data_IF_047193867134
#
_entry.id   IF_047193867134
#
_cell.length_a   1.000
_cell.length_b   1.000
_cell.length_c   1.000
_cell.angle_alpha   90.00
_cell.angle_beta   90.00
_cell.angle_gamma   90.00
#
_symmetry.space_group_name_H-M   'P 1'
#
loop_
_entity.id
_entity.type
_entity.pdbx_description
1 polymer ?
#
# COMPACT_ATOMS: atom_id res chain seq x y z
N UNK A 1 23.63 -29.01 -10.05
CA UNK A 1 22.47 -29.42 -11.39
C UNK A 1 21.65 -28.49 -10.52
N UNK A 2 21.59 -27.90 -8.97
CA UNK A 2 20.84 -27.16 -8.72
C UNK A 2 20.30 -25.67 -8.82
N UNK A 3 21.44 -24.75 -9.65
CA UNK A 3 21.45 -23.66 -10.03
C UNK A 3 20.36 -23.39 -11.09
N UNK A 4 20.13 -24.37 -12.20
CA UNK A 4 19.04 -24.07 -13.49
C UNK A 4 17.87 -24.61 -12.77
N UNK A 5 17.53 -25.47 -11.96
CA UNK A 5 16.04 -25.85 -11.00
C UNK A 5 15.72 -23.96 -10.05
N UNK A 6 17.01 -23.74 -9.31
CA UNK A 6 16.17 -22.65 -8.51
C UNK A 6 16.21 -21.64 -9.59
N UNK A 7 17.19 -20.71 -10.57
CA UNK A 7 17.03 -19.92 -11.27
C UNK A 7 15.44 -19.91 -12.20
N UNK A 8 14.66 -21.05 -12.46
CA UNK A 8 13.75 -21.41 -12.78
C UNK A 8 12.27 -21.50 -12.00
N UNK A 9 12.82 -21.52 -10.75
CA UNK A 9 11.72 -21.08 -9.46
C UNK A 9 11.61 -19.74 -9.43
N UNK A 10 13.12 -19.23 -9.35
CA UNK A 10 12.99 -17.75 -9.14
C UNK A 10 12.19 -16.54 -9.94
N UNK A 11 12.35 -17.39 -11.31
CA UNK A 11 11.88 -16.59 -12.48
C UNK A 11 10.42 -16.64 -12.56
N UNK A 12 10.01 -17.98 -12.39
CA UNK A 12 8.23 -18.46 -12.28
C UNK A 12 7.72 -17.49 -11.33
N UNK A 13 8.28 -17.54 -9.86
CA UNK A 13 7.61 -16.94 -8.61
C UNK A 13 8.06 -15.04 -9.40
N UNK A 14 8.74 -14.79 -9.89
CA UNK A 14 8.93 -13.28 -10.00
C UNK A 14 7.87 -13.08 -10.99
N UNK A 15 7.60 -13.33 -12.40
CA UNK A 15 7.18 -13.57 -12.70
C UNK A 15 5.41 -13.72 -12.59
N UNK A 16 4.86 -14.37 -11.66
CA UNK A 16 3.73 -14.87 -11.11
C UNK A 16 3.53 -13.10 -10.04
N UNK A 17 4.46 -13.42 -8.93
CA UNK A 17 4.31 -11.90 -8.50
C UNK A 17 3.93 -10.75 -9.54
N UNK A 18 4.32 -10.63 -10.26
CA UNK A 18 4.29 -9.76 -11.76
C UNK A 18 2.89 -9.23 -12.04
N UNK A 19 2.87 -10.66 -12.56
CA UNK A 19 1.35 -10.74 -13.13
C UNK A 19 -0.15 -10.82 -12.26
N UNK A 20 0.25 -11.23 -11.26
CA UNK A 20 -0.84 -10.98 -10.34
C UNK A 20 -1.11 -9.59 -9.91
N UNK A 21 -0.13 -9.29 -9.36
CA UNK A 21 0.18 -7.57 -9.44
C UNK A 21 -0.67 -7.05 -10.36
N UNK A 22 -0.53 -7.23 -11.55
CA UNK A 22 -1.00 -6.27 -12.72
C UNK A 22 -2.40 -6.74 -13.11
N UNK A 23 -3.18 -7.89 -12.69
CA UNK A 23 -3.99 -8.51 -12.52
C UNK A 23 -4.94 -7.76 -11.66
N UNK A 24 -4.50 -7.51 -10.50
CA UNK A 24 -5.19 -7.22 -9.22
C UNK A 24 -5.25 -5.56 -8.89
N UNK A 25 -4.51 -5.05 -9.83
CA UNK A 25 -4.71 -3.32 -10.00
C UNK A 25 -5.70 -3.20 -11.25
N UNK A 26 -5.85 -4.03 -12.23
CA UNK A 26 -6.97 -3.67 -13.32
C UNK A 26 -8.21 -4.29 -12.54
N UNK A 27 -8.26 -4.97 -11.47
CA UNK A 27 -8.96 -5.80 -10.88
C UNK A 27 -10.25 -4.47 -10.00
N UNK A 28 -9.08 -4.03 -9.38
CA UNK A 28 -9.70 -3.38 -8.34
C UNK A 28 -9.70 -1.69 -8.84
N UNK A 29 -9.15 -1.29 -9.69
CA UNK A 29 -9.27 0.01 -10.36
C UNK A 29 -9.95 0.16 -11.77
N UNK A 30 -10.94 -1.02 -11.99
CA UNK A 30 -11.48 -1.18 -13.08
C UNK A 30 -12.86 -0.22 -13.20
N UNK A 31 -13.58 0.22 -11.68
CA UNK A 31 -14.48 0.89 -11.33
C UNK A 31 -14.28 2.59 -11.16
N UNK A 32 -15.30 3.16 -11.77
CA UNK A 32 -14.99 5.33 -11.57
C UNK A 32 -15.65 5.00 -10.09
N UNK A 33 -14.86 6.12 -9.40
CA UNK A 33 -14.95 6.58 -7.83
C UNK A 33 -16.16 7.59 -8.04
N UNK A 34 -17.59 7.39 -7.37
CA UNK A 34 -18.32 7.73 -7.07
C UNK A 34 -18.48 9.51 -6.50
N UNK A 35 -17.26 9.47 -5.57
CA UNK A 35 -16.93 10.15 -4.61
C UNK A 35 -16.06 11.14 -5.17
N UNK A 36 -15.47 11.17 -6.17
CA UNK A 36 -14.37 12.15 -7.12
C UNK A 36 -15.42 12.47 -8.26
N UNK A 37 -16.58 11.91 -8.44
CA UNK A 37 -17.46 12.83 -9.58
C UNK A 37 -18.47 13.62 -9.46
N UNK A 38 -18.54 14.28 -10.16
CA UNK A 38 -19.69 15.54 -10.18
C UNK A 38 -21.19 14.85 -10.46
N UNK A 39 -22.23 15.52 -10.21
CA UNK A 39 -23.60 14.59 -10.29
C UNK A 39 -23.94 14.63 -11.76
N UNK A 40 -23.57 15.86 -12.86
CA UNK A 40 -24.10 15.73 -13.96
C UNK A 40 -23.44 14.46 -14.74
N UNK A 41 -22.08 14.04 -14.32
CA UNK A 41 -21.45 12.85 -14.56
C UNK A 41 -21.69 11.89 -14.53
N UNK A 42 -21.90 11.27 -12.88
CA UNK A 42 -22.74 10.42 -12.56
C UNK A 42 -24.35 10.12 -13.25
N UNK A 43 -25.24 11.13 -13.60
CA UNK A 43 -26.21 11.04 -14.23
C UNK A 43 -25.89 10.07 -15.92
N UNK A 44 -24.63 10.43 -16.33
CA UNK A 44 -24.38 9.42 -17.79
C UNK A 44 -24.65 8.09 -17.49
N UNK A 45 -24.18 7.75 -15.97
CA UNK A 45 -24.66 6.44 -16.17
C UNK A 45 -25.97 5.94 -16.29
N UNK A 46 -27.24 6.45 -15.73
CA UNK A 46 -28.54 6.87 -15.68
C UNK A 46 -28.82 6.66 -16.71
N UNK A 47 -28.36 7.78 -17.85
CA UNK A 47 -28.67 7.88 -19.07
C UNK A 47 -28.20 7.09 -20.28
N UNK A 48 -27.19 6.23 -19.71
CA UNK A 48 -26.85 5.12 -21.12
C UNK A 48 -27.79 3.91 -20.56
N UNK A 49 -28.02 3.39 -19.58
CA UNK A 49 -28.73 2.77 -18.74
C UNK A 49 -30.21 2.75 -19.62
N UNK A 50 -30.53 4.15 -19.60
CA UNK A 50 -31.92 4.55 -19.55
C UNK A 50 -32.27 4.20 -21.49
N UNK A 51 -31.24 4.91 -22.23
CA UNK A 51 -31.27 4.61 -23.81
C UNK A 51 -30.92 3.42 -23.70
N UNK A 52 -30.68 2.30 -23.41
CA UNK A 52 -30.27 0.81 -23.62
C UNK A 52 -31.38 0.45 -23.81
N UNK A 53 -32.42 0.43 -21.89
CA UNK A 53 -33.58 0.04 -22.15
C UNK A 53 -34.76 0.69 -23.16
N UNK A 54 -34.50 1.54 -23.74
CA UNK A 54 -35.41 2.34 -25.03
C UNK A 54 -36.42 3.30 -24.18
N UNK A 55 -36.11 3.60 -22.89
CA UNK A 55 -37.40 4.24 -21.91
C UNK A 55 -37.66 5.84 -22.65
N UNK A 56 -36.87 6.72 -23.43
CA UNK A 56 -36.75 7.87 -24.17
C UNK A 56 -38.26 7.57 -24.44
N UNK A 57 -38.41 6.38 -25.55
CA UNK A 57 -39.74 6.36 -26.13
C UNK A 57 -41.02 5.85 -25.30
N UNK A 58 -40.64 5.19 -24.09
CA UNK A 58 -41.73 4.82 -23.11
C UNK A 58 -42.44 5.81 -22.66
N UNK A 59 -41.54 6.83 -22.24
CA UNK A 59 -41.60 7.89 -21.00
C UNK A 59 -41.82 9.14 -21.43
N UNK A 60 -42.90 9.91 -20.91
CA UNK A 60 -43.01 11.69 -20.83
C UNK A 60 -41.22 12.16 -20.60
N UNK A 61 -41.15 13.32 -20.87
CA UNK A 61 -39.71 13.77 -20.40
C UNK A 61 -39.93 14.17 -18.70
N UNK A 62 -40.94 14.48 -18.46
CA UNK A 62 -41.12 14.72 -16.94
C UNK A 62 -40.69 13.70 -15.94
N UNK A 63 -41.16 12.32 -16.66
CA UNK A 63 -41.20 10.79 -15.92
C UNK A 63 -40.02 10.54 -16.26
N UNK A 64 -39.11 10.95 -17.33
CA UNK A 64 -38.14 9.85 -17.84
C UNK A 64 -36.63 10.95 -16.70
N UNK A 65 -36.99 12.08 -16.89
CA UNK A 65 -36.14 13.24 -15.81
C UNK A 65 -36.09 12.65 -14.50
N UNK A 66 -37.22 12.61 -13.90
CA UNK A 66 -37.48 12.11 -13.03
C UNK A 66 -36.63 10.75 -12.44
N UNK A 67 -37.22 9.74 -13.26
CA UNK A 67 -36.64 8.00 -13.40
C UNK A 67 -35.31 8.37 -13.25
N UNK A 68 -34.51 9.16 -13.81
CA UNK A 68 -32.73 9.52 -14.44
C UNK A 68 -32.36 9.83 -12.68
N UNK A 69 -32.89 10.90 -12.09
CA UNK A 69 -32.58 11.45 -11.27
C UNK A 69 -32.65 10.15 -9.89
N UNK A 70 -33.67 9.71 -10.31
CA UNK A 70 -33.14 8.18 -8.54
C UNK A 70 -32.58 7.34 -9.48
N UNK A 71 -32.68 6.79 -10.50
CA UNK A 71 -31.17 6.16 -11.14
C UNK A 71 -30.06 6.36 -10.81
N UNK A 72 -29.55 7.65 -11.12
CA UNK A 72 -28.78 8.15 -10.20
C UNK A 72 -27.99 8.15 -9.68
N UNK A 73 -29.03 8.66 -8.42
CA UNK A 73 -28.68 8.18 -6.70
C UNK A 73 -28.43 6.41 -6.62
N UNK A 74 -29.21 5.85 -7.05
CA UNK A 74 -29.04 3.92 -7.03
C UNK A 74 -28.27 3.45 -7.33
N UNK A 75 -27.96 3.97 -8.64
CA UNK A 75 -26.39 3.43 -9.48
C UNK A 75 -24.78 3.82 -8.32
N UNK A 76 -25.07 5.26 -8.07
CA UNK A 76 -23.93 5.88 -7.38
C UNK A 76 -24.10 4.97 -5.99
N UNK A 77 -24.97 4.58 -5.41
CA UNK A 77 -25.15 3.74 -4.23
C UNK A 77 -24.34 2.45 -4.78
N UNK A 78 -24.71 1.76 -5.75
CA UNK A 78 -24.50 0.50 -5.43
C UNK A 78 -22.66 0.42 -5.94
N UNK A 79 -22.14 1.42 -7.41
CA UNK A 79 -20.49 1.75 -7.21
C UNK A 79 -19.93 2.18 -5.77
N UNK A 80 -20.40 2.94 -5.01
CA UNK A 80 -20.12 3.00 -3.91
C UNK A 80 -19.70 1.80 -3.00
N UNK A 81 -20.76 0.58 -3.50
CA UNK A 81 -20.46 -0.12 -2.53
C UNK A 81 -19.90 -1.05 -2.76
N UNK A 82 -19.66 -1.32 -4.15
CA UNK A 82 -18.55 -1.99 -4.78
C UNK A 82 -16.98 -1.53 -5.00
N UNK A 83 -16.93 -0.45 -4.75
CA UNK A 83 -15.76 0.21 -4.51
C UNK A 83 -15.36 -0.26 -3.35
N UNK A 84 -16.47 0.02 -2.31
CA UNK A 84 -15.67 -0.57 -0.77
C UNK A 84 -15.56 -2.20 -0.28
N UNK A 85 -16.43 -2.79 -1.15
CA UNK A 85 -16.22 -4.65 -1.11
C UNK A 85 -14.50 -4.66 -1.84
N UNK A 86 -14.04 -4.32 -2.16
CA UNK A 86 -13.19 -4.37 -3.68
C UNK A 86 -12.07 -3.93 -2.85
N UNK A 87 -11.82 -2.71 -2.06
CA UNK A 87 -10.89 -2.22 -1.33
C UNK A 87 -11.27 -2.84 -0.18
N UNK A 88 -12.17 -3.27 0.99
CA UNK A 88 -12.13 -4.44 1.48
C UNK A 88 -11.31 -5.40 1.17
N UNK A 89 -11.59 -6.41 0.32
CA UNK A 89 -10.76 -7.54 0.06
C UNK A 89 -9.19 -6.94 -0.68
N UNK A 90 -9.09 -6.17 -0.85
CA UNK A 90 -7.58 -5.82 -1.39
C UNK A 90 -6.94 -5.61 0.27
N UNK A 91 -7.38 -5.12 1.06
CA UNK A 91 -7.03 -4.38 2.51
C UNK A 91 -6.89 -6.52 3.57
N UNK A 92 -8.06 -6.93 2.68
CA UNK A 92 -7.93 -8.61 3.28
C UNK A 92 -6.86 -9.24 2.70
N UNK A 93 -6.95 -9.49 1.75
CA UNK A 93 -5.78 -10.15 1.00
C UNK A 93 -4.28 -9.37 1.11
N UNK A 94 -3.76 -7.85 1.43
CA UNK A 94 -2.83 -7.69 2.06
C UNK A 94 -2.23 -8.22 3.77
N UNK A 95 -3.57 -7.89 4.20
CA UNK A 95 -3.03 -8.63 5.63
C UNK A 95 -2.70 -10.05 5.16
N UNK A 96 -3.72 -11.21 4.85
CA UNK A 96 -3.51 -11.88 4.51
C UNK A 96 -1.87 -12.01 3.98
N UNK A 97 -0.89 -11.76 3.01
CA UNK A 97 0.25 -11.47 3.13
C UNK A 97 1.18 -10.82 3.60
N UNK A 98 0.90 -10.56 4.51
CA UNK A 98 1.86 -10.10 5.38
C UNK A 98 1.93 -10.70 6.66
N UNK A 99 0.79 -11.28 7.22
CA UNK A 99 0.97 -12.79 7.98
C UNK A 99 1.86 -13.75 7.67
N UNK A 100 1.73 -14.24 6.56
CA UNK A 100 2.32 -15.12 5.56
C UNK A 100 3.77 -15.02 5.26
N UNK A 101 4.39 -13.35 5.02
CA UNK A 101 5.23 -13.31 4.63
C UNK A 101 5.57 -13.50 6.28
N UNK A 102 5.43 -12.82 7.62
CA UNK A 102 5.56 -13.06 9.63
C UNK A 102 6.28 -14.52 9.43
N UNK A 103 4.93 -14.99 9.21
CA UNK A 103 5.21 -16.95 9.14
C UNK A 103 6.45 -17.38 9.01
N UNK A 104 6.63 -17.01 7.71
CA UNK A 104 7.43 -17.49 6.67
C UNK A 104 8.53 -17.25 7.39
N UNK A 105 9.06 -16.17 7.81
CA UNK A 105 10.58 -15.29 8.64
C UNK A 105 10.19 -16.17 9.68
N UNK A 106 9.34 -16.37 10.37
CA UNK A 106 9.25 -17.19 11.89
C UNK A 106 9.71 -18.56 11.89
N UNK A 107 9.12 -19.29 10.65
CA UNK A 107 9.38 -20.35 10.41
C UNK A 107 10.95 -20.27 9.79
N UNK A 108 11.74 -19.98 8.90
CA UNK A 108 13.45 -19.56 8.42
C UNK A 108 13.64 -19.65 9.52
N UNK A 109 13.81 -18.89 10.85
CA UNK A 109 14.26 -18.68 11.88
C UNK A 109 14.08 -19.77 13.12
N UNK A 110 12.86 -20.83 13.01
CA UNK A 110 12.90 -21.69 14.02
C UNK A 110 13.75 -22.76 12.76
N UNK A 111 14.16 -22.97 11.76
CA UNK A 111 14.55 -23.73 10.99
C UNK A 111 15.81 -23.39 11.05
N UNK A 112 16.49 -22.40 10.77
CA UNK A 112 17.86 -21.90 11.12
C UNK A 112 18.61 -22.62 12.63
N UNK A 113 17.44 -21.99 14.01
CA UNK A 113 17.91 -22.31 15.22
C UNK A 113 17.87 -23.87 15.26
N UNK A 114 17.35 -24.72 14.44
CA UNK A 114 17.61 -26.19 14.55
C UNK A 114 18.56 -26.83 13.96
N UNK A 115 19.14 -25.91 13.23
CA UNK A 115 20.60 -26.35 12.66
C UNK A 115 21.53 -25.25 13.20
N UNK A 116 21.52 -24.44 13.69
CA UNK A 116 22.70 -23.86 13.80
C UNK A 116 22.29 -22.68 15.05
N UNK A 117 22.26 -22.99 15.93
CA UNK A 117 21.66 -21.92 17.19
C UNK A 117 22.53 -20.90 17.44
N UNK A 118 24.05 -21.23 17.23
CA UNK A 118 24.88 -19.80 17.02
C UNK A 118 24.84 -19.15 16.20
N UNK A 119 24.32 -19.16 15.11
CA UNK A 119 23.81 -18.13 13.78
C UNK A 119 22.44 -17.64 14.13
N UNK A 120 21.92 -18.22 14.69
CA UNK A 120 19.83 -18.08 14.91
C UNK A 120 20.21 -16.65 16.00
N UNK A 121 20.89 -17.08 16.85
CA UNK A 121 21.22 -16.09 18.47
C UNK A 121 21.59 -14.92 17.38
N UNK A 122 22.70 -14.81 16.77
CA UNK A 122 23.59 -13.73 15.78
C UNK A 122 22.48 -12.81 14.76
N UNK A 123 21.81 -13.44 14.51
CA UNK A 123 20.47 -12.82 13.47
C UNK A 123 19.43 -12.51 14.41
N UNK A 124 19.43 -12.93 15.68
CA UNK A 124 18.30 -12.35 16.25
C UNK A 124 18.88 -11.13 17.12
N UNK A 125 19.92 -10.78 17.30
CA UNK A 125 20.56 -9.73 18.00
C UNK A 125 20.56 -8.72 16.95
N UNK A 126 20.81 -9.01 15.08
CA UNK A 126 20.56 -8.17 14.23
C UNK A 126 19.08 -7.42 14.20
N UNK A 127 18.44 -8.18 15.00
CA UNK A 127 16.54 -8.22 14.41
C UNK A 127 16.87 -6.98 15.46
N UNK A 128 16.97 -7.51 16.71
CA UNK A 128 17.12 -6.38 17.89
C UNK A 128 17.64 -5.53 17.82
N UNK A 129 18.64 -5.28 17.63
CA UNK A 129 19.52 -3.34 17.07
C UNK A 129 18.58 -2.84 16.23
N UNK A 130 17.82 -3.54 14.94
CA UNK A 130 17.41 -3.31 14.03
C UNK A 130 16.19 -2.27 14.80
N UNK A 131 15.06 -3.32 15.71
CA UNK A 131 14.02 -3.19 15.94
C UNK A 131 14.03 -1.57 17.27
N UNK A 132 15.30 -1.94 18.20
CA UNK A 132 15.67 -0.57 18.60
C UNK A 132 15.97 0.73 18.09
N UNK A 133 16.69 0.47 16.80
CA UNK A 133 17.16 1.77 16.11
C UNK A 133 15.46 2.30 15.61
N UNK A 134 14.40 1.23 14.92
CA UNK A 134 13.34 1.68 14.42
C UNK A 134 12.51 2.63 16.06
N UNK A 135 12.51 2.29 17.31
CA UNK A 135 12.01 2.38 17.93
C UNK A 135 12.51 3.86 18.42
N UNK A 136 13.74 4.16 18.71
CA UNK A 136 14.66 5.22 18.57
C UNK A 136 14.13 6.29 17.66
N UNK A 137 13.84 6.15 16.38
CA UNK A 137 13.39 6.73 15.21
C UNK A 137 12.10 7.35 15.63
N UNK A 138 11.34 6.94 16.30
CA UNK A 138 10.35 6.66 16.89
C UNK A 138 9.74 7.81 17.79
N UNK A 139 10.72 7.76 19.01
CA UNK A 139 10.41 8.39 19.96
C UNK A 139 11.05 9.96 19.38
N UNK A 140 12.27 10.08 18.36
CA UNK A 140 12.30 11.28 17.96
C UNK A 140 11.02 12.03 16.85
N UNK A 141 10.80 10.85 16.53
CA UNK A 141 9.47 11.48 15.69
C UNK A 141 7.79 12.05 15.74
N UNK A 142 7.95 10.99 16.94
CA UNK A 142 6.60 11.43 17.39
C UNK A 142 6.09 12.58 17.92
N UNK A 143 6.53 13.45 18.19
CA UNK A 143 6.16 14.75 18.71
C UNK A 143 5.79 15.41 17.65
N UNK A 144 4.66 15.78 17.35
CA UNK A 144 3.70 16.61 16.01
C UNK A 144 2.75 17.48 16.71
N UNK A 145 3.40 19.03 16.37
CA UNK A 145 2.57 19.70 16.69
C UNK A 145 1.55 20.02 16.17
N UNK A 146 0.55 20.89 16.72
CA UNK A 146 -0.72 21.58 15.90
C UNK A 146 -0.70 22.38 14.70
N UNK A 147 0.24 23.04 15.49
CA UNK A 147 0.80 24.68 14.09
C UNK A 147 1.31 23.34 12.84
N UNK A 148 2.12 22.38 13.01
CA UNK A 148 2.64 21.34 11.94
C UNK A 148 2.01 20.56 11.13
N UNK A 149 1.11 19.85 12.27
CA UNK A 149 0.05 19.42 11.34
C UNK A 149 -1.09 20.73 10.43
N UNK A 150 -1.32 21.62 11.17
CA UNK A 150 -1.95 22.88 10.30
C UNK A 150 -1.09 23.25 8.69
N UNK A 151 0.12 23.00 9.12
CA UNK A 151 1.03 23.66 7.57
C UNK A 151 0.82 22.78 6.80
N UNK A 152 0.64 21.30 7.37
CA UNK A 152 0.88 20.34 6.10
C UNK A 152 -0.43 20.45 5.25
N UNK A 153 -1.47 20.55 6.10
CA UNK A 153 -2.95 20.51 5.45
C UNK A 153 -3.45 21.38 4.62
N UNK A 154 -2.55 22.24 4.84
CA UNK A 154 -2.91 24.06 4.49
C UNK A 154 -1.99 23.61 2.92
N UNK A 155 -0.98 22.97 2.73
CA UNK A 155 -0.16 22.77 1.28
C UNK A 155 -0.98 21.20 0.63
N UNK A 156 -1.65 20.29 1.19
CA UNK A 156 -2.61 19.52 0.92
C UNK A 156 -3.54 20.20 0.28
N UNK A 157 -4.05 19.86 -1.18
CA UNK A 157 -5.28 20.29 -1.56
C UNK A 157 -6.51 19.72 -1.51
N UNK A 158 -5.85 18.33 -1.29
CA UNK A 158 -7.17 17.35 -1.61
C UNK A 158 -7.43 16.44 -0.56
N UNK A 159 -6.23 16.32 0.22
CA UNK A 159 -5.97 15.68 1.30
C UNK A 159 -5.79 16.04 2.93
N UNK A 160 -6.71 15.59 3.97
CA UNK A 160 -6.49 15.63 5.16
C UNK A 160 -5.76 14.54 5.97
N UNK A 161 -4.68 15.16 6.25
CA UNK A 161 -3.47 14.50 6.90
C UNK A 161 -3.82 14.34 8.53
N UNK A 162 -3.51 13.00 9.21
CA UNK A 162 -3.63 13.17 10.99
C UNK A 162 -2.54 13.11 11.44
N UNK A 163 -2.18 13.39 13.01
CA UNK A 163 -1.10 13.23 13.38
C UNK A 163 0.03 12.11 13.42
N UNK A 164 -0.80 10.88 13.27
CA UNK A 164 -0.02 9.57 12.68
C UNK A 164 0.28 9.50 11.82
N UNK A 165 -0.18 9.99 10.38
CA UNK A 165 0.58 9.74 9.17
C UNK A 165 1.57 10.65 9.12
N UNK A 166 1.63 12.05 9.70
CA UNK A 166 3.05 13.25 9.99
C UNK A 166 3.61 12.12 10.59
N UNK A 167 3.71 11.35 11.98
CA UNK A 167 4.74 11.16 12.21
C UNK A 167 5.40 9.59 11.83
N UNK A 168 4.38 8.87 10.95
CA UNK A 168 5.06 7.88 10.10
C UNK A 168 5.97 8.14 8.77
N UNK A 169 5.47 9.34 8.53
CA UNK A 169 6.31 9.88 7.34
C UNK A 169 7.66 10.51 7.95
N UNK A 170 7.76 11.23 9.24
CA UNK A 170 8.71 11.94 9.54
C UNK A 170 9.90 11.09 10.74
N UNK A 171 9.44 9.29 10.53
CA UNK A 171 9.62 8.46 10.83
C UNK A 171 9.94 7.50 9.90
N UNK A 172 9.94 7.51 8.43
CA UNK A 172 10.53 6.80 7.36
C UNK A 172 11.56 7.57 6.87
N UNK A 173 11.35 9.22 6.47
CA UNK A 173 12.32 10.14 6.34
C UNK A 173 13.96 9.57 6.99
N UNK A 174 13.67 10.12 8.23
CA UNK A 174 14.39 10.18 9.01
C UNK A 174 15.28 8.65 9.48
N UNK A 175 14.51 7.47 9.48
CA UNK A 175 15.19 6.07 9.50
C UNK A 175 16.08 5.84 7.77
N UNK A 176 15.02 6.58 6.81
CA UNK A 176 15.86 6.04 5.05
C UNK A 176 17.13 7.34 5.50
N UNK A 177 16.84 8.35 5.87
CA UNK A 177 18.36 9.23 5.99
C UNK A 177 19.82 8.31 6.82
N UNK A 178 19.01 8.19 7.99
CA UNK A 178 20.43 7.35 8.71
C UNK A 178 21.13 6.27 8.21
N UNK A 179 20.13 5.35 8.02
CA UNK A 179 20.84 3.96 6.75
C UNK A 179 21.31 4.43 5.88
N UNK A 180 21.14 5.24 4.93
CA UNK A 180 21.69 5.81 3.95
C UNK A 180 23.28 6.19 4.51
N UNK A 181 23.16 7.34 5.14
CA UNK A 181 24.68 7.37 6.24
C UNK A 181 25.27 6.18 6.09
N UNK A 182 24.68 5.25 7.52
CA UNK A 182 25.40 4.04 7.80
C UNK A 182 25.87 3.14 6.60
N UNK A 183 24.97 3.29 5.46
CA UNK A 183 25.33 2.48 4.58
C UNK A 183 26.88 3.18 3.84
N UNK A 184 26.99 4.66 3.32
CA UNK A 184 27.99 5.20 3.01
C UNK A 184 29.53 4.96 3.75
N UNK A 185 28.89 5.10 5.07
CA UNK A 185 30.03 5.00 6.45
C UNK A 185 30.71 3.79 6.13
N UNK A 186 30.01 2.59 5.71
CA UNK A 186 29.95 1.05 5.59
C UNK A 186 30.93 1.00 4.44
N UNK A 187 30.31 1.76 3.36
CA UNK A 187 31.17 1.11 2.08
C UNK A 187 32.49 2.32 2.24
N UNK A 188 32.89 3.22 2.32
CA UNK A 188 33.99 4.41 2.32
C UNK A 188 34.82 4.25 3.78
N UNK A 189 33.99 3.39 4.30
CA UNK A 189 34.82 3.26 5.50
C UNK A 189 35.85 1.68 5.26
N UNK A 190 34.94 0.31 4.82
CA UNK A 190 35.89 -0.54 4.69
C UNK A 190 37.28 -0.62 3.59
N UNK A 191 37.18 0.06 2.55
CA UNK A 191 38.55 0.92 2.18
C UNK A 191 39.54 1.17 2.48
N UNK A 192 39.03 2.90 3.48
CA UNK A 192 39.74 3.09 4.09
C UNK A 192 40.29 2.64 5.53
N UNK A 193 40.03 1.87 5.99
CA UNK A 193 40.38 0.82 6.92
C UNK A 193 41.16 -0.50 6.71
N UNK A 194 40.81 -0.61 5.24
CA UNK A 194 41.99 -1.71 4.83
C UNK A 194 43.30 -0.81 4.81
N UNK A 195 42.90 0.17 3.91
CA UNK A 195 44.23 1.09 4.46
C UNK A 195 45.30 1.31 5.52
N UNK A 196 44.59 1.41 6.53
CA UNK A 196 44.78 2.05 7.77
C UNK A 196 45.95 0.71 8.66
N UNK A 197 45.37 -0.28 8.11
CA UNK A 197 45.34 -1.53 8.77
C UNK A 197 47.30 -2.25 8.24
N UNK A 198 47.42 -1.31 7.49
CA UNK A 198 48.76 -1.93 6.84
C UNK A 198 50.23 -0.87 8.04
#
# INVERSE_FOLDING_TARGET
>A
MENNKQNLITKIVTYSIVFFGILFTVWVMLDDNPSEMSYEQQKQWAIVEAKEQGLASEMTATKLNAHLSERTLEITKEKQETLWSDVSTLINFSMIIIYLAIGLVIAAFIYLAYIDSKKAIKSLIGLGIFTFFILAVYLFSFNVSDQELLDYNSKLLSIKVVKSDVVMAKMAISSTIILILIAVLGWVGSPFFKYLRK
#
